data_IF_827589758788
#
_entry.id   IF_827589758788
#
_cell.length_a   1.000
_cell.length_b   1.000
_cell.length_c   1.000
_cell.angle_alpha   90.00
_cell.angle_beta   90.00
_cell.angle_gamma   90.00
#
_symmetry.space_group_name_H-M   'P 1'
#
loop_
_entity.id
_entity.type
_entity.pdbx_description
1 polymer ?
#
# COMPACT_ATOMS: atom_id res chain seq x y z
N UNK A 1 0.53 -30.07 0.76
CA UNK A 1 -0.05 -31.08 1.95
C UNK A 1 1.01 -30.68 2.63
N UNK A 2 2.04 -30.74 2.91
CA UNK A 2 3.47 -30.54 3.84
C UNK A 2 3.39 -28.91 4.21
N UNK A 3 3.34 -28.22 3.37
CA UNK A 3 3.58 -26.68 3.23
C UNK A 3 2.07 -26.10 4.21
N UNK A 4 0.87 -26.75 4.09
CA UNK A 4 -0.15 -26.61 4.55
C UNK A 4 -0.29 -26.67 6.42
N UNK A 5 0.49 -27.99 6.51
CA UNK A 5 1.08 -28.34 7.42
C UNK A 5 1.88 -27.61 8.31
N UNK A 6 3.02 -27.14 7.73
CA UNK A 6 4.15 -26.72 8.23
C UNK A 6 3.64 -24.95 8.59
N UNK A 7 2.48 -24.53 7.96
CA UNK A 7 2.18 -23.19 7.92
C UNK A 7 1.26 -23.07 9.31
N UNK A 8 0.55 -24.32 9.48
CA UNK A 8 -0.37 -24.65 10.87
C UNK A 8 0.56 -24.67 12.06
N UNK A 9 1.44 -25.50 11.86
CA UNK A 9 2.66 -25.69 13.04
C UNK A 9 3.20 -24.21 13.41
N UNK A 10 3.56 -23.82 12.72
CA UNK A 10 4.43 -22.59 12.64
C UNK A 10 3.66 -21.25 13.18
N UNK A 11 2.57 -21.39 12.86
CA UNK A 11 1.67 -20.77 13.58
C UNK A 11 0.85 -20.88 15.38
N UNK A 12 1.58 -22.24 15.46
CA UNK A 12 1.57 -23.00 16.99
C UNK A 12 2.94 -22.66 17.99
N UNK A 13 3.57 -22.81 16.69
CA UNK A 13 5.07 -23.06 17.39
C UNK A 13 6.01 -22.39 16.70
N UNK A 14 6.44 -20.79 16.62
CA UNK A 14 7.21 -19.99 16.01
C UNK A 14 8.43 -20.14 15.99
N UNK A 15 9.14 -20.77 17.02
CA UNK A 15 10.27 -20.87 17.29
C UNK A 15 11.01 -22.58 16.72
N UNK A 16 10.12 -23.00 16.39
CA UNK A 16 10.66 -24.28 15.29
C UNK A 16 11.13 -24.58 14.12
N UNK A 17 10.90 -23.28 13.40
CA UNK A 17 11.57 -22.79 11.89
C UNK A 17 12.45 -21.73 11.62
N UNK A 18 12.87 -21.22 12.80
CA UNK A 18 13.31 -19.85 12.98
C UNK A 18 14.51 -19.85 12.03
N UNK A 19 15.05 -20.99 12.10
CA UNK A 19 16.43 -20.88 11.32
C UNK A 19 16.36 -21.21 10.28
N UNK A 20 15.49 -21.84 9.71
CA UNK A 20 15.15 -22.99 8.30
C UNK A 20 14.83 -21.86 7.11
N UNK A 21 14.43 -20.55 7.41
CA UNK A 21 13.79 -19.85 6.54
C UNK A 21 14.40 -19.86 5.31
N UNK A 22 15.69 -20.01 4.75
CA UNK A 22 15.87 -20.19 3.51
C UNK A 22 15.35 -21.42 2.54
N UNK A 23 14.74 -22.09 3.41
CA UNK A 23 14.30 -23.52 3.28
C UNK A 23 13.25 -22.82 2.32
N UNK A 24 12.25 -22.49 2.65
CA UNK A 24 11.16 -21.70 2.24
C UNK A 24 11.12 -20.82 0.70
N UNK A 25 12.26 -20.22 0.56
CA UNK A 25 12.45 -19.39 -0.89
C UNK A 25 11.64 -20.02 -1.56
N UNK A 26 11.54 -19.74 -2.76
CA UNK A 26 10.71 -20.00 -4.09
C UNK A 26 11.84 -20.10 -5.70
N UNK A 27 11.91 -21.24 -5.61
CA UNK A 27 12.76 -21.63 -7.03
C UNK A 27 12.02 -20.89 -8.27
N UNK A 28 12.28 -20.66 -9.36
CA UNK A 28 11.75 -20.27 -10.44
C UNK A 28 10.96 -21.77 -11.00
N UNK A 29 11.13 -22.83 -10.73
CA UNK A 29 10.44 -24.21 -11.23
C UNK A 29 9.29 -24.42 -10.04
N UNK A 30 9.20 -23.78 -8.58
CA UNK A 30 8.11 -23.64 -8.25
C UNK A 30 6.84 -23.80 -8.66
N UNK A 31 5.95 -24.59 -8.53
CA UNK A 31 4.35 -23.69 -9.10
C UNK A 31 4.11 -22.74 -8.76
N UNK A 32 3.20 -21.94 -9.21
CA UNK A 32 2.33 -20.98 -8.29
C UNK A 32 2.16 -20.77 -6.78
N UNK A 33 1.18 -21.99 -6.39
CA UNK A 33 0.36 -22.51 -5.23
C UNK A 33 1.12 -22.64 -4.62
N UNK A 34 2.62 -23.70 -4.65
CA UNK A 34 3.79 -23.39 -3.88
C UNK A 34 4.20 -22.12 -3.72
N UNK A 35 4.74 -21.08 -4.46
CA UNK A 35 5.61 -19.95 -3.67
C UNK A 35 4.30 -19.02 -3.29
N UNK A 36 3.19 -18.92 -3.49
CA UNK A 36 2.24 -18.46 -2.69
C UNK A 36 2.00 -19.32 -1.36
N UNK A 37 2.40 -20.60 -0.55
CA UNK A 37 2.33 -21.09 0.40
C UNK A 37 3.83 -20.85 0.84
N UNK A 38 4.56 -20.66 0.18
CA UNK A 38 6.18 -20.33 0.63
C UNK A 38 6.13 -19.12 1.14
N UNK A 39 5.52 -18.09 0.49
CA UNK A 39 5.73 -16.66 1.02
C UNK A 39 4.76 -16.25 2.32
N UNK A 40 3.68 -17.14 2.46
CA UNK A 40 2.87 -16.75 4.06
C UNK A 40 4.10 -17.69 5.06
N UNK A 41 4.56 -18.67 4.63
CA UNK A 41 5.60 -19.28 5.78
C UNK A 41 6.71 -17.89 6.32
N UNK A 42 7.20 -17.82 4.80
CA UNK A 42 8.48 -16.50 5.04
C UNK A 42 7.84 -15.49 5.84
N UNK A 43 6.54 -15.01 5.73
CA UNK A 43 6.32 -14.15 6.56
C UNK A 43 6.05 -14.32 8.23
N UNK A 44 5.23 -15.48 8.14
CA UNK A 44 5.51 -15.84 9.54
C UNK A 44 6.59 -15.95 10.47
N UNK A 45 8.11 -16.61 9.79
CA UNK A 45 9.29 -17.50 10.28
C UNK A 45 9.93 -15.95 9.71
N UNK A 46 9.56 -14.82 9.19
CA UNK A 46 10.51 -13.16 9.56
C UNK A 46 11.18 -12.84 10.99
N UNK A 47 12.07 -12.63 11.05
CA UNK A 47 12.57 -11.67 12.33
C UNK A 47 13.73 -10.86 12.31
N UNK A 48 14.27 -10.39 13.01
CA UNK A 48 15.31 -9.15 12.98
C UNK A 48 16.60 -9.21 12.42
N UNK A 49 16.52 -11.17 12.43
CA UNK A 49 18.06 -11.83 12.17
C UNK A 49 18.28 -11.88 10.77
N UNK A 50 16.76 -12.29 10.05
CA UNK A 50 16.95 -12.54 8.61
C UNK A 50 15.83 -11.42 7.75
N UNK A 51 15.62 -10.63 8.49
CA UNK A 51 14.93 -9.53 7.63
C UNK A 51 15.62 -9.28 6.05
N UNK A 52 17.09 -8.52 6.00
CA UNK A 52 18.14 -8.71 5.14
C UNK A 52 17.75 -9.50 4.19
N UNK A 53 17.90 -10.09 4.47
CA UNK A 53 18.05 -12.06 3.35
C UNK A 53 16.67 -12.06 2.83
N UNK A 54 15.23 -11.53 3.41
CA UNK A 54 13.93 -12.10 2.95
C UNK A 54 13.61 -10.92 2.24
N UNK A 55 14.21 -9.40 2.53
CA UNK A 55 14.30 -8.37 1.76
C UNK A 55 14.46 -8.28 0.32
N UNK A 56 15.76 -8.42 0.10
CA UNK A 56 16.41 -9.10 -1.01
C UNK A 56 15.96 -9.90 -1.98
N UNK A 57 15.29 -11.28 -1.49
CA UNK A 57 14.51 -12.54 -1.72
C UNK A 57 13.39 -11.86 -2.26
N UNK A 58 12.32 -10.99 -1.53
CA UNK A 58 11.15 -10.06 -1.90
C UNK A 58 11.00 -9.30 -3.13
N UNK A 59 12.39 -9.05 -3.11
CA UNK A 59 12.43 -7.52 -3.84
C UNK A 59 12.99 -8.45 -5.31
N UNK A 60 13.37 -9.55 -5.08
CA UNK A 60 13.89 -10.36 -6.53
C UNK A 60 12.34 -11.08 -7.01
N UNK A 61 11.78 -11.39 -6.30
CA UNK A 61 10.18 -12.41 -6.65
C UNK A 61 9.17 -10.45 -7.27
N UNK A 62 9.66 -9.74 -6.63
CA UNK A 62 9.01 -8.20 -7.54
C UNK A 62 9.25 -8.25 -8.78
N UNK A 63 10.44 -8.76 -9.45
CA UNK A 63 10.73 -8.76 -10.77
C UNK A 63 10.63 -10.13 -11.90
N UNK A 64 9.39 -10.77 -11.00
CA UNK A 64 9.01 -12.03 -11.72
C UNK A 64 7.81 -11.73 -12.54
N UNK A 65 7.27 -12.55 -13.80
CA UNK A 65 6.71 -12.52 -14.82
C UNK A 65 4.94 -12.72 -14.19
N UNK A 66 4.81 -13.57 -13.18
CA UNK A 66 3.31 -13.57 -12.56
C UNK A 66 3.27 -12.50 -11.67
N UNK A 67 1.66 -11.69 -12.28
CA UNK A 67 1.47 -10.28 -11.58
C UNK A 67 0.98 -10.29 -10.29
N UNK A 68 0.13 -11.53 -10.15
CA UNK A 68 -0.73 -11.90 -8.89
C UNK A 68 0.67 -12.50 -7.60
N UNK A 69 1.75 -13.09 -7.76
CA UNK A 69 2.75 -13.01 -7.32
C UNK A 69 3.52 -12.28 -6.41
N UNK A 70 4.13 -11.33 -7.96
CA UNK A 70 4.82 -10.23 -7.60
C UNK A 70 3.62 -9.63 -6.71
N UNK A 71 2.45 -9.00 -6.93
CA UNK A 71 1.88 -8.60 -6.42
C UNK A 71 1.93 -9.11 -4.56
N UNK A 72 1.57 -9.95 -4.29
CA UNK A 72 1.82 -10.63 -3.05
C UNK A 72 3.47 -10.67 -2.47
N UNK A 73 4.19 -10.40 -3.25
CA UNK A 73 5.72 -10.36 -2.94
C UNK A 73 5.96 -8.61 -2.18
N UNK A 74 5.69 -7.74 -2.90
CA UNK A 74 5.28 -6.48 -2.68
C UNK A 74 4.40 -6.35 -1.23
N UNK A 75 3.27 -7.08 -1.21
CA UNK A 75 2.53 -6.77 0.25
C UNK A 75 3.24 -7.77 1.19
N UNK A 76 4.17 -8.49 1.04
CA UNK A 76 5.06 -9.35 2.01
C UNK A 76 5.79 -8.38 2.32
N UNK A 77 6.67 -7.61 1.85
CA UNK A 77 7.17 -6.29 1.92
C UNK A 77 6.71 -5.24 3.21
N UNK A 78 6.00 -5.08 2.72
CA UNK A 78 4.91 -4.39 4.15
C UNK A 78 4.49 -4.87 5.32
N UNK A 79 3.46 -6.16 5.42
CA UNK A 79 3.56 -7.16 6.18
C UNK A 79 4.91 -7.25 6.77
N UNK A 80 6.14 -7.46 6.87
CA UNK A 80 7.40 -7.52 7.15
C UNK A 80 7.63 -5.95 8.10
N UNK A 81 7.39 -4.42 7.29
CA UNK A 81 7.29 -3.31 7.71
C UNK A 81 6.42 -3.54 8.63
N UNK A 82 5.05 -3.67 8.83
CA UNK A 82 4.01 -3.98 10.33
C UNK A 82 4.59 -4.52 11.32
N UNK A 83 4.99 -5.59 10.69
CA UNK A 83 5.58 -6.80 12.12
C UNK A 83 6.62 -6.32 12.22
N UNK A 84 7.76 -6.04 12.07
CA UNK A 84 9.36 -5.97 12.14
C UNK A 84 9.42 -4.17 12.79
N UNK A 85 9.35 -3.70 13.45
CA UNK A 85 9.14 -1.99 13.49
C UNK A 85 11.17 -1.62 13.56
N UNK A 86 11.67 -1.90 13.40
CA UNK A 86 13.17 -1.86 13.42
C UNK A 86 13.48 -2.25 11.62
N UNK A 87 12.48 -3.09 11.29
CA UNK A 87 12.74 -3.34 9.91
C UNK A 87 12.00 -2.07 8.24
N UNK A 88 11.00 -1.55 9.52
CA UNK A 88 10.29 -0.60 8.71
C UNK A 88 10.83 0.67 6.84
N UNK A 89 11.84 1.26 7.95
CA UNK A 89 12.64 1.92 7.28
C UNK A 89 13.46 0.79 5.93
N UNK A 90 14.03 -0.13 6.30
CA UNK A 90 14.60 -1.09 5.08
C UNK A 90 13.89 -1.30 4.05
N UNK A 91 11.87 -1.70 4.79
CA UNK A 91 11.44 -2.25 3.68
C UNK A 91 10.81 -1.02 3.17
N UNK A 92 10.71 0.24 3.51
CA UNK A 92 10.18 1.55 3.06
C UNK A 92 10.96 1.88 1.44
N UNK A 93 12.86 1.69 1.68
CA UNK A 93 13.62 1.84 1.23
C UNK A 93 13.49 0.82 -0.14
N UNK A 94 12.92 0.00 -0.33
CA UNK A 94 13.20 -1.49 -0.97
C UNK A 94 11.84 -0.85 -2.00
N UNK A 95 10.43 -0.39 -1.37
CA UNK A 95 9.42 -0.10 -2.25
C UNK A 95 8.97 1.09 -3.21
N UNK A 96 9.97 2.18 -2.52
CA UNK A 96 10.75 3.01 -3.12
C UNK A 96 11.76 2.37 -4.33
N UNK A 97 12.64 1.51 -4.45
CA UNK A 97 13.36 1.29 -5.08
C UNK A 97 12.42 0.56 -6.25
N UNK A 98 11.25 -0.20 -5.46
CA UNK A 98 10.23 -1.05 -6.70
C UNK A 98 9.75 0.41 -7.76
N UNK A 99 9.49 1.11 -6.62
CA UNK A 99 8.18 2.15 -7.39
C UNK A 99 9.17 3.35 -8.62
N UNK A 100 10.57 3.51 -8.15
CA UNK A 100 11.11 3.72 -9.67
C UNK A 100 11.40 2.96 -10.52
N UNK A 101 10.84 1.80 -10.77
CA UNK A 101 11.08 0.59 -11.67
C UNK A 101 10.06 1.06 -13.01
N UNK A 102 9.03 1.78 -12.25
CA UNK A 102 7.66 2.15 -13.32
C UNK A 102 7.16 1.11 -13.73
N UNK A 103 7.21 0.35 -13.14
CA UNK A 103 5.93 -1.17 -13.51
C UNK A 103 4.68 -0.77 -13.02
N UNK A 104 3.77 -0.40 -13.44
CA UNK A 104 2.57 0.36 -13.29
C UNK A 104 1.86 -0.79 -12.13
N UNK A 105 1.44 -1.80 -12.48
CA UNK A 105 1.18 -2.83 -11.29
C UNK A 105 1.83 -2.87 -10.10
N UNK A 106 3.24 -2.90 -9.68
CA UNK A 106 4.02 -2.90 -8.71
C UNK A 106 4.17 -1.13 -7.70
N UNK A 107 4.37 -0.22 -8.65
CA UNK A 107 3.95 0.85 -8.21
C UNK A 107 2.56 1.50 -7.22
N UNK A 108 1.28 0.53 -8.00
CA UNK A 108 0.26 0.97 -7.10
C UNK A 108 0.30 -0.13 -6.02
N UNK A 109 0.71 -1.89 -6.25
CA UNK A 109 0.60 -2.17 -4.58
C UNK A 109 1.39 -1.81 -3.82
N UNK A 110 2.89 -1.39 -4.38
CA UNK A 110 3.57 -0.31 -3.19
C UNK A 110 2.92 0.55 -2.77
N UNK A 111 1.78 1.56 -2.93
CA UNK A 111 1.06 2.95 -2.64
C UNK A 111 0.27 2.05 -1.64
N UNK A 112 -0.14 1.07 -1.84
CA UNK A 112 -1.41 0.90 -1.04
C UNK A 112 -0.50 0.18 0.47
N UNK A 113 0.62 -0.36 0.10
CA UNK A 113 1.29 -1.00 0.99
C UNK A 113 1.74 0.02 2.25
N UNK A 114 2.33 1.26 1.28
CA UNK A 114 2.90 2.21 1.98
C UNK A 114 1.76 2.70 2.62
N UNK A 115 0.82 3.09 2.42
CA UNK A 115 -0.25 3.67 3.77
C UNK A 115 -0.27 2.85 4.36
N UNK A 116 -0.32 1.13 4.62
CA UNK A 116 -0.56 0.73 5.66
C UNK A 116 0.48 0.52 6.53
N UNK A 117 1.84 1.16 6.22
CA UNK A 117 3.09 1.49 7.02
C UNK A 117 3.15 2.63 7.64
N UNK A 118 1.94 3.72 6.73
CA UNK A 118 1.93 5.31 7.27
C UNK A 118 0.76 4.80 8.57
N UNK A 119 -0.13 4.05 8.40
CA UNK A 119 -1.16 4.13 9.39
C UNK A 119 -0.38 3.25 10.74
N UNK A 120 0.48 2.52 10.40
CA UNK A 120 0.99 1.74 11.53
C UNK A 120 2.27 2.68 12.20
N UNK A 121 2.63 3.97 11.47
CA UNK A 121 3.79 4.80 12.04
C UNK A 121 4.02 6.15 11.30
N UNK A 122 2.97 6.52 12.11
CA UNK A 122 2.60 8.25 11.60
C UNK A 122 3.23 9.36 11.66
N UNK A 123 3.91 10.08 10.54
CA UNK A 123 4.82 11.24 10.73
C UNK A 123 6.30 10.66 10.85
N UNK A 124 6.82 9.43 10.50
CA UNK A 124 8.17 8.82 10.27
C UNK A 124 8.24 9.00 9.12
N UNK A 125 7.96 8.92 7.98
CA UNK A 125 8.56 8.73 6.53
C UNK A 125 8.12 9.62 5.70
N UNK A 126 7.57 10.80 5.79
CA UNK A 126 7.10 12.21 5.29
C UNK A 126 8.00 12.53 3.92
N UNK A 127 9.08 12.40 3.95
CA UNK A 127 10.41 12.70 2.83
C UNK A 127 9.92 11.72 2.05
N UNK A 128 9.13 10.86 1.84
CA UNK A 128 8.58 9.84 0.55
C UNK A 128 7.57 10.24 -0.29
N UNK A 129 6.68 10.95 0.70
CA UNK A 129 5.17 11.49 -0.36
C UNK A 129 5.13 11.88 -1.26
N UNK A 130 6.53 13.05 -1.57
CA UNK A 130 6.67 13.63 -2.87
C UNK A 130 6.94 12.45 -4.32
N UNK A 131 7.99 12.03 -3.74
CA UNK A 131 8.42 10.60 -5.02
C UNK A 131 6.58 9.93 -5.18
N UNK A 132 5.83 9.91 -4.37
CA UNK A 132 4.68 9.07 -4.55
C UNK A 132 3.71 10.01 -5.19
N UNK A 133 3.73 11.23 -4.81
CA UNK A 133 2.90 12.06 -5.91
C UNK A 133 3.98 12.39 -7.30
N UNK A 134 4.70 12.35 -7.54
CA UNK A 134 5.24 12.34 -8.62
C UNK A 134 5.22 11.31 -9.38
N UNK A 135 3.90 10.07 -9.21
CA UNK A 135 3.56 8.88 -9.35
C UNK A 135 2.19 8.47 -9.65
N UNK A 136 1.54 9.31 -9.73
CA UNK A 136 -0.05 9.74 -9.68
C UNK A 136 -0.43 9.63 -10.96
N UNK A 137 0.24 9.82 -11.89
CA UNK A 137 -0.36 9.70 -13.11
C UNK A 137 -0.56 8.17 -13.52
N UNK A 138 0.12 7.15 -13.19
CA UNK A 138 0.34 5.83 -13.25
C UNK A 138 -1.04 4.72 -12.42
N UNK A 139 -1.69 6.09 -11.70
CA UNK A 139 -2.52 4.78 -10.67
C UNK A 139 -3.87 4.59 -11.43
N UNK A 140 -4.32 3.76 -11.46
CA UNK A 140 -5.67 3.22 -12.68
C UNK A 140 -6.54 2.34 -11.89
N UNK A 141 -5.85 1.44 -10.70
CA UNK A 141 -6.63 1.15 -9.69
C UNK A 141 -7.54 1.76 -8.43
N UNK A 142 -8.49 1.35 -8.46
CA UNK A 142 -9.69 1.75 -7.42
C UNK A 142 -8.49 2.12 -5.77
N UNK A 143 -8.07 0.75 -5.60
CA UNK A 143 -7.09 0.65 -4.19
C UNK A 143 -6.39 1.41 -4.25
N UNK A 144 -5.61 1.59 -5.05
CA UNK A 144 -4.21 2.53 -5.41
C UNK A 144 -4.59 4.06 -5.00
N UNK A 145 -5.63 4.44 -6.17
CA UNK A 145 -5.78 5.60 -5.83
C UNK A 145 -6.34 5.83 -4.69
N UNK A 146 -7.66 5.32 -3.97
CA UNK A 146 -8.27 5.55 -3.14
C UNK A 146 -6.53 5.91 -1.59
N UNK A 147 -6.06 4.71 -1.84
CA UNK A 147 -4.55 4.58 -0.88
C UNK A 147 -3.50 5.73 -0.92
N UNK A 148 -3.60 6.37 -2.23
CA UNK A 148 -2.86 8.00 -2.56
C UNK A 148 -3.66 9.00 -1.86
N UNK A 149 -5.21 8.98 -2.16
CA UNK A 149 -6.15 9.95 -1.59
C UNK A 149 -5.91 10.09 -0.40
N UNK A 150 -6.00 9.01 0.29
CA UNK A 150 -6.12 8.92 1.78
C UNK A 150 -4.29 9.42 2.57
N UNK A 151 -2.95 9.16 1.11
CA UNK A 151 -2.03 9.97 1.96
C UNK A 151 -2.38 11.50 1.58
N UNK A 152 -2.43 11.97 0.48
CA UNK A 152 -2.63 13.43 0.26
C UNK A 152 -3.14 14.08 1.59
N UNK A 153 -4.81 13.52 1.63
CA UNK A 153 -5.50 13.78 2.76
C UNK A 153 -5.28 13.80 4.01
N UNK A 154 -4.68 13.47 4.52
CA UNK A 154 -3.90 12.81 5.99
C UNK A 154 -2.58 13.69 6.40
N UNK A 155 -2.04 13.89 4.81
CA UNK A 155 -0.65 14.85 5.35
C UNK A 155 -0.64 16.10 4.50
N UNK A 156 -1.77 16.73 4.27
CA UNK A 156 -2.57 17.77 3.66
C UNK A 156 -1.30 18.88 4.14
N UNK A 157 -1.30 18.82 5.33
CA UNK A 157 -0.29 20.27 5.62
C UNK A 157 0.87 20.25 5.46
N UNK A 158 1.58 19.21 4.93
CA UNK A 158 3.01 18.87 4.49
C UNK A 158 3.00 18.83 3.20
N UNK A 159 2.19 18.60 2.33
CA UNK A 159 1.41 18.48 0.52
C UNK A 159 1.37 20.29 0.29
N UNK A 160 2.44 20.81 -0.37
CA UNK A 160 1.63 22.07 -0.54
C UNK A 160 0.93 22.24 -1.30
N UNK A 161 0.74 21.63 -2.33
CA UNK A 161 -0.47 21.71 -3.55
C UNK A 161 -1.82 20.61 -3.36
N UNK A 162 -1.75 19.70 -2.31
CA UNK A 162 -3.01 18.83 -1.75
C UNK A 162 -3.69 19.29 -2.60
N UNK A 163 -4.43 20.85 -2.33
CA UNK A 163 -4.92 21.17 -3.53
C UNK A 163 -5.97 20.77 -4.57
N UNK A 164 -4.82 21.14 -5.38
CA UNK A 164 -4.78 20.95 -6.50
C UNK A 164 -4.41 19.25 -7.13
N UNK A 165 -3.86 18.49 -6.42
CA UNK A 165 -3.92 17.42 -6.19
C UNK A 165 -5.47 16.59 -5.77
N UNK A 166 -5.80 16.70 -4.92
CA UNK A 166 -7.21 16.55 -5.19
C UNK A 166 -8.84 16.65 -5.72
N UNK A 167 -8.36 18.20 -6.23
CA UNK A 167 -9.14 18.44 -7.70
C UNK A 167 -8.96 18.14 -8.93
N UNK A 168 -8.10 17.17 -9.70
CA UNK A 168 -7.78 16.31 -9.85
C UNK A 168 -8.68 15.11 -9.87
N UNK A 169 -8.93 14.34 -8.69
CA UNK A 169 -9.53 13.38 -8.93
C UNK A 169 -10.79 13.89 -8.32
N UNK A 170 -11.45 14.73 -8.21
CA UNK A 170 -12.84 15.13 -8.54
C UNK A 170 -13.57 15.64 -9.43
N UNK A 171 -12.65 15.74 -10.85
CA UNK A 171 -13.51 16.02 -12.36
C UNK A 171 -13.59 14.70 -11.89
N UNK A 172 -13.67 13.56 -12.03
CA UNK A 172 -13.56 12.38 -12.52
C UNK A 172 -14.19 11.61 -11.42
N UNK A 173 -14.70 12.25 -10.49
CA UNK A 173 -15.52 11.91 -8.91
C UNK A 173 -16.66 10.70 -9.23
N UNK A 174 -17.65 11.18 -10.47
CA UNK A 174 -18.87 9.82 -10.58
C UNK A 174 -18.49 9.20 -11.57
N UNK A 175 -17.92 9.01 -11.76
CA UNK A 175 -16.82 7.66 -12.68
C UNK A 175 -15.95 6.93 -11.88
N UNK A 176 -15.35 7.49 -10.48
CA UNK A 176 -14.61 6.69 -9.90
C UNK A 176 -15.18 5.46 -8.70
N UNK A 177 -15.05 4.49 -8.50
CA UNK A 177 -15.26 3.49 -7.27
C UNK A 177 -15.85 4.21 -6.41
N UNK A 178 -16.69 3.40 -5.84
CA UNK A 178 -17.74 4.24 -4.34
C UNK A 178 -16.40 4.21 -3.56
N UNK A 179 -15.39 2.79 -3.23
CA UNK A 179 -14.32 3.60 -1.97
C UNK A 179 -13.80 4.63 -1.96
N UNK A 180 -13.33 5.04 -3.88
CA UNK A 180 -12.56 6.21 -3.89
C UNK A 180 -13.40 7.28 -3.65
N UNK A 181 -14.56 7.72 -4.10
CA UNK A 181 -15.31 8.62 -3.43
C UNK A 181 -15.60 9.00 -2.35
N UNK A 182 -15.66 7.92 -1.40
CA UNK A 182 -15.96 8.40 -0.05
C UNK A 182 -14.13 8.86 0.41
N UNK A 183 -13.19 8.22 -0.21
CA UNK A 183 -11.77 8.37 0.10
C UNK A 183 -11.52 10.08 0.10
N UNK A 184 -12.32 10.44 -1.58
CA UNK A 184 -11.84 11.77 -1.98
C UNK A 184 -12.72 12.79 -0.74
N UNK A 185 -13.93 12.46 -0.52
CA UNK A 185 -15.19 13.16 0.54
C UNK A 185 -14.45 13.72 2.02
N UNK A 186 -13.83 12.26 2.21
CA UNK A 186 -12.82 12.30 3.65
C UNK A 186 -11.43 13.10 3.51
N UNK A 187 -10.71 12.89 2.14
CA UNK A 187 -10.01 13.55 2.31
C UNK A 187 -9.81 14.96 1.98
N UNK A 188 -10.78 15.79 1.22
CA UNK A 188 -11.50 17.00 0.65
C UNK A 188 -11.15 17.56 2.07
N UNK A 189 -12.15 16.95 3.16
CA UNK A 189 -12.70 17.63 4.23
C UNK A 189 -11.50 17.81 5.66
N UNK A 190 -10.76 16.85 5.57
CA UNK A 190 -9.84 17.19 5.86
C UNK A 190 -8.63 17.75 5.58
N UNK A 191 -8.84 18.55 4.16
CA UNK A 191 -7.76 19.45 4.09
C UNK A 191 -8.49 20.67 4.27
N UNK A 192 -9.60 20.84 4.18
CA UNK A 192 -10.49 22.12 4.68
C UNK A 192 -10.38 21.98 5.58
N UNK A 193 -10.07 21.35 6.69
CA UNK A 193 -10.27 21.82 7.70
C UNK A 193 -8.77 21.81 8.84
N UNK A 194 -7.83 21.85 7.49
CA UNK A 194 -6.01 22.40 7.51
C UNK A 194 -6.49 23.41 6.83
N UNK A 195 -6.46 23.87 5.91
CA UNK A 195 -6.22 25.12 5.14
C UNK A 195 -8.00 26.01 4.53
N UNK A 196 -8.95 26.16 5.52
CA UNK A 196 -10.14 26.54 4.99
C UNK A 196 -10.04 27.72 3.98
N UNK A 197 -9.18 28.67 4.00
CA UNK A 197 -9.14 29.24 2.77
C UNK A 197 -9.29 29.77 1.65
N UNK A 198 -8.82 28.48 1.55
CA UNK A 198 -8.34 28.11 -0.29
C UNK A 198 -8.85 26.91 -0.94
N UNK A 199 -9.62 25.88 0.31
CA UNK A 199 -10.08 24.69 0.02
C UNK A 199 -12.05 24.71 -0.13
N UNK A 200 -12.78 26.07 0.12
CA UNK A 200 -13.96 26.63 0.54
C UNK A 200 -14.38 26.10 -0.14
N UNK A 201 -14.17 26.26 -1.59
CA UNK A 201 -14.74 25.97 -2.67
C UNK A 201 -15.33 24.15 -3.29
N UNK A 202 -14.02 23.52 -3.00
CA UNK A 202 -13.35 22.24 -2.93
C UNK A 202 -14.41 21.43 -2.43
N UNK A 203 -14.32 21.85 -1.05
CA UNK A 203 -15.39 20.80 -0.08
C UNK A 203 -16.81 21.43 -0.32
N UNK A 204 -17.10 22.14 -0.86
CA UNK A 204 -18.36 22.34 -1.12
C UNK A 204 -18.92 21.58 -2.21
N UNK A 205 -18.07 21.97 -3.26
CA UNK A 205 -18.15 21.01 -4.43
C UNK A 205 -18.49 19.35 -4.36
N UNK A 206 -17.33 18.65 -3.65
CA UNK A 206 -17.46 17.29 -2.66
C UNK A 206 -18.93 17.04 -1.90
N UNK A 207 -19.02 17.77 -1.65
CA UNK A 207 -20.85 17.42 -0.77
C UNK A 207 -21.59 17.67 -1.82
N UNK A 208 -21.45 18.63 -2.73
CA UNK A 208 -22.70 18.55 -3.81
C UNK A 208 -23.20 17.56 -4.39
N UNK A 209 -22.12 16.61 -4.75
CA UNK A 209 -21.69 15.82 -6.01
C UNK A 209 -21.77 14.79 -5.11
N UNK A 210 -21.48 14.37 -3.27
CA UNK A 210 -21.74 13.75 -2.77
C UNK A 210 -23.25 13.06 -2.22
N UNK A 211 -23.97 14.23 -2.06
CA UNK A 211 -25.55 14.66 -1.27
C UNK A 211 -26.37 14.34 -2.78
N UNK A 212 -26.52 15.34 -3.76
CA UNK A 212 -27.09 15.98 -4.77
C UNK A 212 -27.08 15.06 -5.96
N UNK A 213 -26.03 14.26 -6.15
CA UNK A 213 -25.70 13.82 -7.67
C UNK A 213 -25.28 12.56 -7.45
N UNK A 214 -24.83 11.80 -6.37
CA UNK A 214 -24.87 10.11 -5.84
C UNK A 214 -25.80 9.39 -5.79
N UNK A 215 -25.92 8.24 -6.25
CA UNK A 215 -27.04 7.60 -5.84
C UNK A 215 -26.69 6.68 -4.77
N UNK A 216 -25.48 6.52 -4.29
CA UNK A 216 -24.65 5.78 -3.48
C UNK A 216 -25.85 6.30 -1.93
N UNK A 217 -26.58 5.64 -1.06
CA UNK A 217 -26.81 6.07 0.01
C UNK A 217 -26.03 5.97 1.05
N UNK A 218 -24.40 5.12 1.63
CA UNK A 218 -23.62 5.34 2.03
C UNK A 218 -22.51 6.46 1.88
N UNK A 219 -22.38 6.88 0.58
CA UNK A 219 -22.12 8.22 0.10
C UNK A 219 -22.95 9.63 0.59
N UNK A 220 -24.06 9.76 0.59
CA UNK A 220 -25.10 10.53 0.93
C UNK A 220 -24.71 11.01 2.13
N UNK A 221 -24.99 9.34 3.00
CA UNK A 221 -25.32 9.47 4.80
C UNK A 221 -23.71 9.95 5.34
#
# INVERSE_FOLDING_TARGET
VALRNINLIVQKRPNILENEIKVFFCKYNDPIYVKMEKLEIIIKLVSERNIDQVLLELKEYATEVDVDFVRKSVSAIGRCAVKLERAAERCIGVLLELIQTKVNYVVQESVIVIKDVFRRYPNRYESIIATLCDNLDTLDEPLAKASMIWIIGEYAERIDNADELLDTFLETFEEEDPAVQLQLLTATVKCFLKNPEDTQDMVQRVLDLATEESDNPDLRD
#
